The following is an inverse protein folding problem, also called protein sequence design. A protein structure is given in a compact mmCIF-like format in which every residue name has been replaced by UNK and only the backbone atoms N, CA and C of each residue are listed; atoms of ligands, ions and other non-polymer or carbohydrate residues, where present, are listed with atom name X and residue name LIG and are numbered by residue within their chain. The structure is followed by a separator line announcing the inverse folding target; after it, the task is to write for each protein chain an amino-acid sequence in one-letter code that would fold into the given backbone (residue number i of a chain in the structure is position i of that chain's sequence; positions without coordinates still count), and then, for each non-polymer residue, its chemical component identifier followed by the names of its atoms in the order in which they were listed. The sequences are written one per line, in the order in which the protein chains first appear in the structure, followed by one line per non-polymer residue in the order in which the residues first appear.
data_IF_702377200748
#
_entry.id   IF_702377200748
#
_cell.length_a   1.000
_cell.length_b   1.000
_cell.length_c   1.000
_cell.angle_alpha   90.00
_cell.angle_beta   90.00
_cell.angle_gamma   90.00
#
_symmetry.space_group_name_H-M   'P 1'
#
loop_
_entity.id
_entity.type
_entity.pdbx_description
1 polymer ?
#
# COMPACT_ATOMS: atom_id res chain seq x y z
N UNK A 1 -4.77 -5.00 18.99
CA UNK A 1 -4.61 -3.34 18.06
C UNK A 1 -3.04 -3.62 17.24
N UNK A 2 -2.82 -4.24 16.24
CA UNK A 2 -1.68 -4.36 15.89
C UNK A 2 -0.93 -2.63 15.57
N UNK A 3 0.42 -2.36 16.42
CA UNK A 3 0.72 -1.27 16.08
C UNK A 3 2.42 -1.35 16.40
N UNK A 4 3.01 -2.27 15.64
CA UNK A 4 4.26 -2.40 15.48
C UNK A 4 4.35 -3.70 14.21
N UNK A 5 5.40 -3.76 13.72
CA UNK A 5 6.10 -4.82 13.07
C UNK A 5 5.85 -6.58 13.92
N UNK A 6 6.30 -6.06 15.40
CA UNK A 6 7.31 -6.97 16.05
C UNK A 6 8.76 -6.98 15.92
N UNK A 7 9.37 -8.13 16.87
CA UNK A 7 10.83 -7.87 16.41
C UNK A 7 11.60 -8.23 15.30
N UNK A 8 12.35 -7.50 14.44
CA UNK A 8 12.91 -8.21 13.43
C UNK A 8 13.25 -9.21 13.48
N UNK A 9 13.06 -9.99 12.07
CA UNK A 9 13.00 -11.56 11.99
C UNK A 9 12.22 -12.84 12.69
N UNK A 10 11.60 -12.56 13.47
CA UNK A 10 10.35 -13.39 13.98
C UNK A 10 9.44 -13.56 13.15
N UNK A 11 9.35 -12.94 11.85
CA UNK A 11 8.30 -13.25 10.75
C UNK A 11 8.89 -14.02 9.70
N UNK A 12 10.05 -14.03 9.84
CA UNK A 12 10.76 -15.59 8.96
C UNK A 12 9.89 -16.55 9.32
N UNK A 13 9.72 -16.72 10.13
CA UNK A 13 8.62 -18.16 10.65
C UNK A 13 7.61 -18.65 9.46
N UNK A 14 7.79 -19.84 8.72
CA UNK A 14 7.62 -19.88 7.58
C UNK A 14 6.17 -19.50 7.24
N UNK A 15 4.99 -19.30 8.10
CA UNK A 15 3.63 -19.25 7.86
C UNK A 15 3.42 -17.95 7.33
N UNK A 16 3.93 -16.70 7.28
CA UNK A 16 3.71 -15.66 7.24
C UNK A 16 4.68 -15.25 5.09
N UNK A 17 5.33 -15.91 4.84
CA UNK A 17 5.90 -15.86 3.75
C UNK A 17 4.90 -15.97 2.44
N UNK A 18 3.98 -16.90 2.75
CA UNK A 18 2.57 -17.40 1.79
C UNK A 18 1.19 -16.14 1.48
N UNK A 19 1.60 -15.23 2.71
CA UNK A 19 0.26 -14.20 2.22
C UNK A 19 0.33 -13.55 0.95
N UNK A 20 -0.49 -13.45 0.81
CA UNK A 20 -1.28 -12.86 -0.39
C UNK A 20 -2.37 -11.72 -0.59
N UNK A 21 -2.78 -11.72 0.64
CA UNK A 21 -4.06 -10.68 1.09
C UNK A 21 -3.76 -10.24 2.45
N UNK A 22 -3.64 -9.05 2.83
CA UNK A 22 -3.26 -8.64 3.90
C UNK A 22 -4.30 -7.00 4.35
N UNK A 23 -5.02 -6.93 4.91
CA UNK A 23 -6.13 -6.02 5.42
C UNK A 23 -5.14 -5.33 6.99
N UNK A 24 -4.64 -4.40 6.75
CA UNK A 24 -4.21 -3.24 7.66
C UNK A 24 -5.17 -2.17 7.83
N UNK A 25 -6.24 -2.35 7.00
CA UNK A 25 -7.18 -1.48 7.78
C UNK A 25 -7.51 -1.38 8.93
N UNK A 26 -8.04 0.31 9.56
CA UNK A 26 -8.32 0.52 10.59
C UNK A 26 -7.57 -0.45 12.02
N UNK A 27 -5.96 -0.34 11.32
CA UNK A 27 -5.21 -0.53 12.53
C UNK A 27 -4.73 1.48 13.32
N UNK A 28 -3.98 1.28 14.25
CA UNK A 28 -3.38 2.29 14.54
C UNK A 28 -1.87 2.39 14.45
N UNK A 29 -1.85 2.02 13.08
CA UNK A 29 -0.10 2.48 12.19
C UNK A 29 -0.10 3.97 12.15
N UNK A 30 0.65 4.25 12.87
CA UNK A 30 0.72 6.11 12.73
C UNK A 30 1.69 6.63 11.52
N UNK A 31 2.62 6.04 11.51
CA UNK A 31 4.01 6.00 11.13
C UNK A 31 3.87 5.21 9.75
N UNK A 32 4.64 5.29 8.22
CA UNK A 32 4.88 4.52 6.96
C UNK A 32 5.50 3.45 7.09
N UNK A 33 6.84 4.10 8.07
CA UNK A 33 7.94 2.99 8.49
C UNK A 33 7.63 1.78 9.03
N UNK A 34 6.39 1.41 9.74
CA UNK A 34 5.43 0.62 9.98
C UNK A 34 5.23 -0.54 8.87
N UNK A 35 4.13 0.17 8.20
CA UNK A 35 3.40 -0.31 6.82
C UNK A 35 4.72 -0.82 6.11
N UNK A 36 5.68 0.07 5.89
CA UNK A 36 7.09 -0.57 5.19
C UNK A 36 7.72 -2.11 5.35
N UNK A 37 8.25 -1.84 7.00
CA UNK A 37 8.99 -3.06 7.85
C UNK A 37 8.02 -3.75 7.63
N UNK A 38 6.09 -4.19 7.94
CA UNK A 38 5.59 -5.01 7.85
C UNK A 38 5.59 -5.78 6.39
N UNK A 39 5.35 -4.98 5.21
CA UNK A 39 5.30 -5.14 3.96
C UNK A 39 5.85 -6.28 3.30
N UNK A 40 7.43 -5.63 3.39
CA UNK A 40 8.56 -6.25 3.76
C UNK A 40 9.57 -7.21 3.23
N UNK A 41 8.17 -7.88 4.46
CA UNK A 41 8.74 -9.33 4.85
C UNK A 41 7.39 -10.18 4.04
N UNK A 42 6.53 -9.62 3.54
CA UNK A 42 5.31 -10.38 2.51
C UNK A 42 5.49 -10.73 0.85
N UNK A 43 6.69 -11.04 0.57
CA UNK A 43 7.08 -11.23 -0.94
C UNK A 43 6.52 -11.91 -1.67
N UNK A 44 5.10 -12.17 -1.54
CA UNK A 44 3.59 -12.85 -1.92
C UNK A 44 2.50 -12.10 -2.10
N UNK A 45 2.65 -10.67 -1.17
CA UNK A 45 1.73 -9.95 -1.37
C UNK A 45 1.23 -9.35 -2.40
N UNK A 46 -0.27 -10.04 -2.79
CA UNK A 46 -0.73 -9.76 -4.09
C UNK A 46 -2.04 -8.34 -3.52
N UNK A 47 -2.71 -8.43 -2.37
CA UNK A 47 -4.24 -7.84 -1.99
C UNK A 47 -3.47 -7.04 -1.03
N UNK A 48 -3.62 -5.66 -0.91
CA UNK A 48 -2.85 -4.50 0.28
C UNK A 48 -4.23 -3.65 0.41
N UNK A 49 -4.88 -3.57 1.66
CA UNK A 49 -5.86 -2.47 2.41
C UNK A 49 -5.47 -1.41 3.01
N UNK A 50 -5.09 -0.68 3.31
CA UNK A 50 -5.07 0.49 4.02
C UNK A 50 -5.93 2.03 4.35
N UNK A 51 -5.74 1.96 5.50
CA UNK A 51 -6.42 3.12 6.20
C UNK A 51 -5.92 4.10 7.10
N UNK A 52 -5.09 4.74 6.94
CA UNK A 52 -4.42 5.66 8.13
C UNK A 52 -4.45 7.52 7.79
N UNK A 53 -4.94 7.79 6.58
CA UNK A 53 -4.79 9.13 5.84
C UNK A 53 -3.53 9.22 5.70
N UNK A 54 -2.72 7.87 4.77
CA UNK A 54 -1.35 8.32 4.35
C UNK A 54 -1.42 8.98 3.10
N UNK A 55 -0.45 9.82 3.02
CA UNK A 55 -0.05 10.81 1.90
C UNK A 55 0.71 10.03 0.60
N UNK A 56 0.05 10.40 -0.75
CA UNK A 56 0.74 9.53 -1.69
C UNK A 56 1.80 9.70 -1.94
N UNK A 57 2.60 10.16 -1.45
CA UNK A 57 4.39 10.44 -1.67
C UNK A 57 4.99 8.75 -0.93
N UNK A 58 4.31 8.74 0.02
CA UNK A 58 4.27 7.45 0.65
C UNK A 58 4.24 6.07 0.37
N UNK A 59 3.30 5.92 -0.85
CA UNK A 59 2.90 4.92 -1.55
C UNK A 59 3.97 4.97 -2.60
N UNK A 60 4.52 5.26 -3.38
CA UNK A 60 6.09 5.47 -3.95
C UNK A 60 6.82 4.18 -3.46
N UNK A 61 7.00 4.61 -2.11
CA UNK A 61 8.33 3.32 -1.46
C UNK A 61 7.25 1.83 -1.57
N UNK A 62 5.84 1.67 -1.20
CA UNK A 62 5.45 0.55 -1.65
C UNK A 62 5.46 0.15 -2.86
N UNK A 63 5.39 0.69 -3.67
CA UNK A 63 6.00 0.21 -5.06
C UNK A 63 6.83 -0.18 -5.57
N UNK A 64 7.88 -0.20 -4.96
CA UNK A 64 9.35 -0.64 -5.22
C UNK A 64 9.39 -1.94 -4.55
N UNK A 65 8.68 -2.01 -2.97
CA UNK A 65 8.52 -3.15 -2.45
C UNK A 65 7.71 -4.39 -2.29
N UNK A 66 7.09 -4.48 -3.26
CA UNK A 66 5.80 -5.27 -3.20
C UNK A 66 5.42 -5.35 -5.04
N UNK A 67 6.59 -5.92 -5.45
CA UNK A 67 6.46 -6.74 -7.10
C UNK A 67 5.26 -7.19 -7.68
N UNK A 68 4.68 -7.66 -7.01
CA UNK A 68 3.79 -8.79 -6.66
C UNK A 68 2.06 -7.98 -6.70
N UNK A 69 2.12 -7.04 -5.95
CA UNK A 69 0.95 -6.12 -5.77
C UNK A 69 0.09 -6.00 -6.83
N UNK A 70 -1.34 -6.60 -7.06
CA UNK A 70 -1.98 -6.43 -8.08
C UNK A 70 -3.17 -5.69 -7.52
N UNK A 71 -3.76 -5.43 -6.10
CA UNK A 71 -5.25 -4.89 -5.74
C UNK A 71 -4.44 -3.98 -4.46
N UNK A 72 -4.54 -2.44 -4.75
CA UNK A 72 -4.59 -1.56 -3.67
C UNK A 72 -5.70 -0.69 -3.03
N UNK A 73 -5.98 -1.01 -2.10
CA UNK A 73 -7.31 0.02 -1.44
C UNK A 73 -6.73 0.71 -0.70
N UNK A 74 -6.96 2.37 -1.15
CA UNK A 74 -6.82 3.30 -0.14
C UNK A 74 -7.71 3.89 -0.11
N UNK A 75 -8.92 3.56 0.16
CA UNK A 75 -10.04 3.99 -0.02
C UNK A 75 -10.44 5.25 1.50
N UNK A 76 -10.29 6.46 1.62
CA UNK A 76 -10.55 6.97 2.67
C UNK A 76 -9.74 7.39 3.24
N UNK A 77 -8.21 7.51 2.71
CA UNK A 77 -7.16 8.03 2.82
C UNK A 77 -7.08 9.89 2.71
N UNK A 78 -7.85 10.08 2.43
CA UNK A 78 -7.83 12.05 1.90
C UNK A 78 -6.82 12.52 1.09
N UNK A 79 -6.48 11.82 0.26
CA UNK A 79 -5.27 11.64 -0.78
C UNK A 79 -5.67 12.88 -1.82
N UNK A 80 -5.14 13.91 -1.58
CA UNK A 80 -5.56 14.96 -2.53
C UNK A 80 -4.45 15.12 -3.47
N UNK A 81 -3.28 14.78 -3.62
CA UNK A 81 -2.63 15.47 -4.73
C UNK A 81 -2.09 13.71 -5.13
N UNK A 82 -1.88 13.32 -6.20
CA UNK A 82 -1.01 11.82 -6.83
C UNK A 82 0.06 12.15 -7.70
N UNK A 83 0.90 11.29 -7.84
CA UNK A 83 2.39 11.19 -8.63
C UNK A 83 2.34 10.02 -9.46
N UNK A 84 3.17 10.24 -10.44
CA UNK A 84 3.49 9.22 -11.61
C UNK A 84 4.19 7.81 -10.84
N UNK A 85 4.08 6.52 -10.65
CA UNK A 85 4.67 6.23 -10.05
C UNK A 85 4.89 4.81 -10.88
N UNK A 86 5.96 3.61 -10.46
CA UNK A 86 5.67 2.64 -11.75
C UNK A 86 5.43 1.79 -11.04
N UNK A 87 4.78 0.85 -11.09
CA UNK A 87 3.92 -0.42 -10.71
C UNK A 87 4.16 -1.47 -11.66
N UNK A 88 4.99 -2.40 -11.07
CA UNK A 88 5.64 -3.86 -11.91
C UNK A 88 3.57 -4.66 -12.27
N UNK A 89 2.82 -5.07 -11.51
CA UNK A 89 1.84 -5.34 -11.73
C UNK A 89 0.85 -5.53 -11.07
N UNK A 90 0.21 -3.78 -10.76
CA UNK A 90 -0.69 -3.52 -10.06
C UNK A 90 -1.79 -3.52 -11.34
N UNK A 91 -3.06 -3.98 -11.38
CA UNK A 91 -4.22 -3.93 -11.62
C UNK A 91 -5.25 -3.27 -11.34
N UNK A 92 -5.85 -3.06 -9.60
CA UNK A 92 -7.05 -2.49 -9.37
C UNK A 92 -6.04 -1.89 -8.13
N UNK A 93 -6.77 -0.57 -8.49
CA UNK A 93 -6.55 0.98 -7.59
C UNK A 93 -7.82 1.43 -6.99
N UNK A 94 -7.92 1.19 -5.85
CA UNK A 94 -9.20 1.71 -5.48
C UNK A 94 -8.92 3.52 -4.54
N UNK A 95 -9.58 4.18 -4.69
CA UNK A 95 -9.12 5.68 -4.62
C UNK A 95 -10.47 6.37 -4.00
N UNK A 96 -11.79 5.68 -4.13
CA UNK A 96 -12.92 6.06 -3.49
C UNK A 96 -12.82 6.66 -2.34
N UNK A 97 -13.72 7.67 -1.99
CA UNK A 97 -13.90 8.40 -0.53
C UNK A 97 -12.33 9.56 -0.50
N UNK A 98 -11.96 9.83 -1.18
CA UNK A 98 -10.27 10.33 -1.13
C UNK A 98 -10.47 12.22 -1.31
N UNK A 99 -9.76 13.23 -1.50
CA UNK A 99 -9.78 14.64 -1.46
C UNK A 99 -9.37 15.07 -2.79
N UNK A 100 -9.88 14.13 -3.77
CA UNK A 100 -9.52 14.24 -4.99
C UNK A 100 -10.42 15.02 -5.88
N UNK A 101 -9.53 16.04 -6.06
CA UNK A 101 -10.80 16.67 -6.72
C UNK A 101 -10.61 17.75 -8.10
N UNK A 102 -9.61 17.42 -8.62
CA UNK A 102 -8.85 17.38 -9.85
C UNK A 102 -8.87 16.21 -10.89
N UNK A 103 -8.93 16.26 -12.33
CA UNK A 103 -8.87 14.70 -13.34
C UNK A 103 -7.36 15.00 -13.85
N UNK A 104 -6.55 16.31 -13.40
CA UNK A 104 -5.09 16.60 -13.71
C UNK A 104 -4.36 15.38 -13.16
N UNK A 105 -4.58 15.16 -11.59
CA UNK A 105 -4.48 14.23 -10.74
C UNK A 105 -4.25 12.98 -11.58
N UNK A 106 -5.48 12.22 -11.78
CA UNK A 106 -5.50 10.88 -12.60
C UNK A 106 -5.22 10.78 -13.51
N UNK A 107 -4.94 11.91 -14.52
CA UNK A 107 -4.08 11.23 -15.69
C UNK A 107 -2.62 11.70 -15.33
N UNK A 108 -1.79 11.50 -14.28
CA UNK A 108 -0.73 11.11 -13.69
C UNK A 108 -0.20 9.82 -13.39
N UNK A 109 -1.58 9.18 -13.14
CA UNK A 109 -1.83 7.12 -13.45
C UNK A 109 -1.65 6.78 -14.67
N UNK A 110 -1.63 7.66 -16.01
CA UNK A 110 -1.19 7.13 -17.03
C UNK A 110 0.20 6.07 -17.20
N UNK A 111 1.22 6.17 -15.91
CA UNK A 111 2.08 5.17 -16.16
C UNK A 111 1.35 4.26 -15.44
N UNK A 112 0.63 3.69 -15.20
CA UNK A 112 0.30 2.00 -14.43
C UNK A 112 0.37 0.99 -15.72
N UNK A 113 0.27 -0.25 -15.24
CA UNK A 113 0.70 -1.41 -16.24
C UNK A 113 -0.78 -1.57 -16.79
N UNK A 114 -0.61 -2.06 -18.21
CA UNK A 114 -1.91 -2.23 -18.91
C UNK A 114 -2.53 -3.36 -19.07
#
# INVERSE_FOLDING_TARGET
MISSAGPNNDILDSQLSMIEDLDLSMNLIADWETVTSIVSQLPQLKILRLKSMIPWKDIEVLASGLPKLENLQLAGNGIKTLSAIHWESIKCLYLEDNLIDDWTEVEKLQSLPK
#
